data_IF_504027454013
#
_entry.id   IF_504027454013
#
_cell.length_a   1.000
_cell.length_b   1.000
_cell.length_c   1.000
_cell.angle_alpha   90.00
_cell.angle_beta   90.00
_cell.angle_gamma   90.00
#
_symmetry.space_group_name_H-M   'P 1'
#
loop_
_entity.id
_entity.type
_entity.pdbx_description
1 polymer ?
#
# COMPACT_ATOMS: atom_id res chain seq x y z
N UNK A 1 19.54 1.16 18.12
CA UNK A 1 18.91 0.82 17.83
C UNK A 1 19.22 1.77 16.87
N UNK A 2 19.80 1.22 15.82
CA UNK A 2 20.01 2.43 13.91
C UNK A 2 19.19 2.72 14.04
N UNK A 3 18.75 4.07 13.58
CA UNK A 3 17.90 5.06 13.20
C UNK A 3 17.59 4.24 11.64
N UNK A 4 16.27 4.49 10.78
CA UNK A 4 15.64 3.64 9.82
C UNK A 4 16.83 4.22 8.84
N UNK A 5 16.68 5.91 8.63
CA UNK A 5 17.05 6.52 8.13
C UNK A 5 18.58 6.33 7.79
N UNK A 6 19.18 5.64 8.59
CA UNK A 6 20.86 5.61 8.63
C UNK A 6 21.18 4.26 8.56
N UNK A 7 20.73 3.32 8.23
CA UNK A 7 20.38 2.28 7.96
C UNK A 7 21.47 2.27 5.83
N UNK A 8 22.35 1.35 6.15
CA UNK A 8 23.23 1.65 4.76
C UNK A 8 22.22 -0.09 4.16
N UNK A 9 21.15 0.12 3.19
CA UNK A 9 20.76 -1.08 2.65
C UNK A 9 21.68 -0.94 1.47
N UNK A 10 22.64 -0.57 0.71
CA UNK A 10 23.37 -1.10 -0.50
C UNK A 10 24.26 -2.24 -0.21
N UNK A 11 24.67 -2.39 1.57
CA UNK A 11 25.80 -2.63 2.13
C UNK A 11 25.14 -4.52 2.55
N UNK A 12 24.16 -4.35 3.19
CA UNK A 12 23.13 -4.74 3.94
C UNK A 12 23.17 -6.15 3.23
N UNK A 13 22.67 -7.27 3.67
CA UNK A 13 22.37 -8.24 3.12
C UNK A 13 20.50 -8.68 2.98
N UNK A 14 20.00 -9.36 2.25
CA UNK A 14 18.69 -9.14 2.06
C UNK A 14 17.85 -10.15 3.19
N UNK A 15 18.42 -10.32 4.15
CA UNK A 15 17.84 -10.55 5.69
C UNK A 15 18.09 -9.30 6.61
N UNK A 16 19.14 -8.75 6.48
CA UNK A 16 19.06 -7.81 7.46
C UNK A 16 18.24 -6.87 6.99
N UNK A 17 18.42 -6.22 5.70
CA UNK A 17 17.38 -5.27 5.04
C UNK A 17 16.04 -5.98 5.56
N UNK A 18 15.48 -6.95 5.06
CA UNK A 18 13.97 -7.65 5.80
C UNK A 18 13.86 -7.30 7.55
N UNK A 19 14.66 -7.74 8.02
CA UNK A 19 14.64 -7.18 9.42
C UNK A 19 14.59 -6.20 9.93
N UNK A 20 15.45 -4.89 9.16
CA UNK A 20 14.95 -3.62 8.85
C UNK A 20 13.80 -3.21 8.92
N UNK A 21 13.28 -3.57 7.82
CA UNK A 21 11.80 -3.29 6.99
C UNK A 21 10.53 -3.77 8.18
N UNK A 22 10.87 -5.15 8.62
CA UNK A 22 9.78 -5.38 9.66
C UNK A 22 9.85 -4.46 10.94
N UNK A 23 11.07 -3.33 10.97
CA UNK A 23 10.50 -2.86 12.58
C UNK A 23 10.45 -1.39 11.87
N UNK A 24 10.13 -1.07 10.68
CA UNK A 24 9.93 -0.09 10.07
C UNK A 24 8.32 0.55 10.41
N UNK A 25 8.22 1.83 10.71
CA UNK A 25 6.61 2.58 10.54
C UNK A 25 5.99 2.48 9.42
N UNK A 26 4.76 2.78 9.01
CA UNK A 26 3.98 2.84 8.01
C UNK A 26 4.91 3.59 7.13
N UNK A 27 4.82 5.25 7.43
CA UNK A 27 5.30 6.27 6.33
C UNK A 27 6.58 5.58 6.18
N UNK A 28 7.66 5.20 7.04
CA UNK A 28 8.62 4.50 6.59
C UNK A 28 8.80 3.55 5.12
N UNK A 29 7.93 2.69 5.64
CA UNK A 29 7.41 1.44 4.18
C UNK A 29 7.02 2.11 3.18
N UNK A 30 6.19 2.99 3.08
CA UNK A 30 6.24 3.33 1.98
C UNK A 30 6.91 4.54 1.12
N UNK A 31 7.85 5.22 2.25
CA UNK A 31 9.29 5.53 1.84
C UNK A 31 10.30 4.40 0.53
N UNK A 32 10.17 3.53 1.64
CA UNK A 32 11.39 2.50 1.25
C UNK A 32 10.90 1.55 0.43
N UNK A 33 9.43 1.24 -0.12
CA UNK A 33 8.97 1.06 -1.22
C UNK A 33 9.05 2.09 -2.53
N UNK A 34 8.96 3.59 -2.57
CA UNK A 34 9.25 3.84 -3.32
C UNK A 34 10.44 4.13 -3.89
N UNK A 35 11.71 4.20 -3.19
CA UNK A 35 13.20 4.45 -2.91
C UNK A 35 13.78 3.16 -3.34
N UNK A 36 13.37 2.24 -3.18
CA UNK A 36 14.19 0.99 -3.09
C UNK A 36 15.27 0.52 -3.94
N UNK A 37 16.07 0.21 -3.78
CA UNK A 37 16.67 -0.51 -5.19
C UNK A 37 16.71 -1.55 -5.45
N UNK A 38 16.18 -2.09 -7.11
CA UNK A 38 16.04 -2.95 -7.60
C UNK A 38 17.08 -3.75 -7.83
N UNK A 39 18.26 -3.21 -7.67
CA UNK A 39 19.44 -4.04 -8.02
C UNK A 39 19.89 -4.61 -6.67
N UNK A 40 19.66 -4.53 -5.79
CA UNK A 40 19.62 -5.61 -4.09
C UNK A 40 18.06 -6.63 -4.49
N UNK A 41 17.99 -7.09 -3.35
CA UNK A 41 17.20 -8.30 -3.05
C UNK A 41 15.56 -7.88 -2.79
N UNK A 42 14.97 -7.06 -4.06
CA UNK A 42 13.96 -6.69 -4.19
C UNK A 42 12.95 -8.10 -4.30
N UNK A 43 12.81 -9.23 -4.09
CA UNK A 43 12.78 -10.34 -3.94
C UNK A 43 12.15 -10.75 -2.23
N UNK A 44 13.19 -10.36 -1.72
CA UNK A 44 13.27 -10.58 -0.10
C UNK A 44 12.31 -9.53 0.13
N UNK A 45 12.65 -7.85 0.02
CA UNK A 45 12.19 -7.23 0.79
C UNK A 45 10.95 -6.36 0.55
N UNK A 46 10.99 -6.04 -1.11
CA UNK A 46 9.76 -5.40 -1.65
C UNK A 46 8.35 -6.47 -1.66
N UNK A 47 9.02 -8.02 -1.77
CA UNK A 47 8.07 -8.77 -1.87
C UNK A 47 6.79 -8.51 -0.66
N UNK A 48 7.71 -8.21 0.86
CA UNK A 48 6.67 -8.45 1.87
C UNK A 48 6.44 -7.00 2.21
N UNK A 49 7.17 -5.94 1.75
CA UNK A 49 6.64 -4.66 1.89
C UNK A 49 5.38 -4.52 1.10
N UNK A 50 5.02 -4.92 -0.20
CA UNK A 50 4.30 -4.55 -1.17
C UNK A 50 3.41 -5.30 -0.88
N UNK A 51 3.31 -6.21 0.11
CA UNK A 51 2.06 -7.09 0.97
C UNK A 51 1.26 -6.45 1.77
N UNK A 52 1.85 -5.25 2.22
CA UNK A 52 1.13 -4.90 3.33
C UNK A 52 0.39 -3.90 3.62
N UNK A 53 -0.92 -3.85 4.40
CA UNK A 53 -2.64 -3.12 3.77
C UNK A 53 -1.85 -1.43 4.10
N UNK A 54 -0.39 -1.20 4.86
CA UNK A 54 -0.46 0.49 4.69
C UNK A 54 0.17 1.25 3.29
N UNK A 55 1.15 0.34 2.16
CA UNK A 55 0.59 0.46 0.91
C UNK A 55 -0.26 0.80 0.28
N UNK A 56 -0.10 2.18 -0.34
CA UNK A 56 -1.34 2.80 -1.15
C UNK A 56 -1.04 2.78 -2.33
N UNK A 57 -1.71 3.01 -3.77
CA UNK A 57 -1.79 2.81 -4.61
C UNK A 57 -0.89 3.95 -5.32
N UNK A 58 -0.63 5.08 -5.03
CA UNK A 58 0.52 5.89 -5.36
C UNK A 58 1.87 4.96 -5.47
N UNK A 59 1.99 4.76 -3.76
CA UNK A 59 3.28 4.14 -3.57
C UNK A 59 3.55 3.12 -4.52
N UNK A 60 2.47 2.09 -4.49
CA UNK A 60 2.36 1.24 -5.48
C UNK A 60 2.68 1.10 -6.87
N UNK A 61 2.73 2.40 -7.67
CA UNK A 61 2.63 2.46 -8.89
C UNK A 61 3.94 2.83 -8.85
N UNK A 62 4.70 3.77 -8.23
CA UNK A 62 5.66 4.26 -7.78
C UNK A 62 6.80 3.22 -7.69
N UNK A 63 6.50 2.51 -7.19
CA UNK A 63 6.87 1.00 -7.19
C UNK A 63 7.47 0.19 -7.99
N UNK A 64 6.62 -0.13 -8.76
CA UNK A 64 5.67 -0.47 -9.98
C UNK A 64 6.95 0.02 -11.18
N UNK A 65 6.44 1.08 -11.44
CA UNK A 65 7.56 1.89 -12.31
C UNK A 65 9.12 2.46 -12.11
N UNK A 66 9.69 2.20 -10.79
CA UNK A 66 11.10 1.96 -10.41
C UNK A 66 11.20 0.60 -10.48
N UNK A 67 11.16 -0.37 -10.63
CA UNK A 67 10.97 -1.86 -11.10
C UNK A 67 11.26 -1.87 -12.25
N UNK A 68 11.31 -0.82 -13.60
CA UNK A 68 11.62 -0.77 -15.43
C UNK A 68 11.00 -1.76 -15.68
N UNK A 69 9.63 -2.11 -15.69
CA UNK A 69 8.48 -3.05 -16.12
C UNK A 69 8.71 -3.19 -17.90
N UNK A 70 9.06 -1.88 -18.32
CA UNK A 70 9.99 -1.87 -19.87
C UNK A 70 10.80 -2.88 -20.49
N UNK A 71 11.34 -3.11 -19.27
CA UNK A 71 13.00 -3.74 -19.41
C UNK A 71 12.31 -5.28 -20.23
N UNK A 72 11.30 -5.47 -19.75
CA UNK A 72 11.28 -7.23 -20.07
C UNK A 72 9.63 -7.31 -20.51
N UNK A 73 8.85 -6.36 -20.17
CA UNK A 73 7.30 -6.30 -20.65
C UNK A 73 6.66 -7.04 -21.73
N UNK A 74 7.96 -7.49 -22.72
CA UNK A 74 7.65 -8.87 -24.09
C UNK A 74 8.54 -10.00 -23.79
N UNK A 75 8.73 -9.75 -22.98
CA UNK A 75 10.10 -11.40 -22.89
C UNK A 75 9.49 -12.25 -21.82
N UNK A 76 9.44 -13.69 -22.53
CA UNK A 76 9.14 -14.90 -22.40
C UNK A 76 9.41 -14.95 -20.72
N UNK A 77 9.31 -15.16 -20.17
CA UNK A 77 9.24 -16.04 -18.44
C UNK A 77 10.75 -16.42 -18.22
N UNK A 78 10.46 -17.22 -19.38
CA UNK A 78 11.76 -18.57 -19.03
C UNK A 78 13.05 -17.65 -20.41
N UNK A 79 13.10 -16.46 -20.45
CA UNK A 79 14.00 -15.85 -21.10
C UNK A 79 14.90 -14.51 -20.43
N UNK A 80 13.71 -14.54 -19.18
CA UNK A 80 14.33 -13.51 -18.23
C UNK A 80 15.58 -13.78 -17.89
N UNK A 81 16.43 -13.32 -17.45
CA UNK A 81 18.07 -13.72 -17.60
C UNK A 81 17.66 -14.18 -15.35
N UNK A 82 18.35 -15.09 -15.37
CA UNK A 82 18.57 -15.37 -13.67
C UNK A 82 18.55 -14.34 -12.90
N UNK A 83 19.47 -13.24 -12.72
CA UNK A 83 20.05 -12.15 -11.84
C UNK A 83 18.65 -11.45 -11.99
N UNK A 84 17.63 -11.04 -13.16
CA UNK A 84 15.92 -10.89 -13.13
C UNK A 84 14.91 -11.33 -12.88
N UNK A 85 15.01 -12.60 -12.48
CA UNK A 85 13.62 -13.27 -12.20
C UNK A 85 13.05 -13.41 -10.93
N UNK A 86 13.77 -12.87 -9.89
CA UNK A 86 13.04 -12.12 -8.59
C UNK A 86 12.21 -11.00 -8.90
N UNK A 87 13.29 -9.76 -9.66
CA UNK A 87 12.45 -8.31 -9.61
C UNK A 87 11.28 -8.84 -10.36
N UNK A 88 11.04 -9.80 -11.54
CA UNK A 88 10.11 -10.29 -12.95
C UNK A 88 9.01 -10.70 -11.85
N UNK A 89 9.14 -11.38 -10.65
CA UNK A 89 8.62 -12.11 -9.82
C UNK A 89 7.87 -10.74 -8.56
N UNK A 90 8.54 -10.00 -8.15
CA UNK A 90 7.92 -8.70 -7.92
C UNK A 90 7.11 -7.78 -8.89
N UNK A 91 7.39 -7.74 -9.95
CA UNK A 91 6.69 -7.04 -10.57
C UNK A 91 5.25 -7.78 -11.18
N UNK A 92 5.33 -8.99 -11.57
CA UNK A 92 4.50 -9.45 -11.07
C UNK A 92 3.19 -9.78 -10.43
N UNK A 93 3.73 -9.92 -8.82
CA UNK A 93 2.91 -9.73 -7.74
C UNK A 93 2.44 -8.62 -7.68
N UNK A 94 3.37 -7.32 -7.71
CA UNK A 94 2.66 -5.80 -8.11
C UNK A 94 1.80 -5.56 -8.81
N UNK A 95 1.95 -6.22 -10.22
CA UNK A 95 0.39 -5.87 -11.21
C UNK A 95 -0.44 -6.59 -10.81
N UNK A 96 -0.51 -7.75 -10.23
CA UNK A 96 -1.30 -8.66 -9.72
C UNK A 96 -2.15 -7.37 -8.77
N UNK A 97 -1.58 -7.16 -7.55
CA UNK A 97 -2.46 -6.71 -6.39
C UNK A 97 -2.84 -5.22 -7.02
N UNK A 98 -2.28 -4.68 -8.07
CA UNK A 98 -2.80 -3.34 -8.36
C UNK A 98 -4.09 -3.36 -9.28
N UNK A 99 -4.16 -4.49 -10.28
CA UNK A 99 -5.49 -5.44 -10.93
C UNK A 99 -6.45 -5.74 -10.01
N UNK A 100 -6.14 -6.13 -9.14
CA UNK A 100 -7.38 -6.40 -8.00
C UNK A 100 -7.54 -5.61 -6.66
N UNK A 101 -7.39 -4.30 -7.02
CA UNK A 101 -7.45 -3.35 -6.08
C UNK A 101 -7.20 -3.56 -4.67
N UNK A 102 -6.31 -4.33 -4.39
CA UNK A 102 -5.71 -4.49 -3.29
C UNK A 102 -5.20 -2.95 -2.37
N UNK A 103 -4.78 -2.11 -3.10
CA UNK A 103 -3.85 -0.70 -2.63
C UNK A 103 -5.01 0.22 -2.94
N UNK A 104 -5.48 0.88 -1.85
CA UNK A 104 -5.91 2.31 -1.71
C UNK A 104 -5.73 3.37 -2.01
N UNK A 105 -6.80 3.69 -2.77
CA UNK A 105 -6.18 5.79 -3.08
C UNK A 105 -6.69 6.48 -1.92
N UNK A 106 -5.81 7.38 -1.70
CA UNK A 106 -5.83 8.58 -0.65
C UNK A 106 -5.60 10.02 -1.79
N UNK A 107 -6.59 10.49 -1.87
CA UNK A 107 -6.90 12.01 -2.44
C UNK A 107 -6.03 12.99 -1.62
N UNK A 108 -5.95 12.64 -0.44
CA UNK A 108 -5.21 14.09 -0.06
C UNK A 108 -3.75 13.47 -0.15
N UNK A 109 -3.38 12.85 -0.88
CA UNK A 109 -1.35 12.39 -1.24
C UNK A 109 -1.23 12.03 -2.11
N UNK A 110 -0.67 13.53 -2.85
CA UNK A 110 -0.43 13.63 -3.55
C UNK A 110 0.27 12.44 -4.71
N UNK A 111 -0.21 11.61 -5.60
CA UNK A 111 1.09 11.24 -6.46
C UNK A 111 2.10 12.00 -7.61
N UNK A 112 3.52 11.72 -6.96
CA UNK A 112 4.17 12.46 -7.47
C UNK A 112 4.85 11.70 -9.41
N UNK A 113 3.79 10.38 -10.06
CA UNK A 113 4.35 9.93 -10.54
C UNK A 113 3.22 10.11 -11.84
N UNK A 114 2.35 11.31 -11.75
CA UNK A 114 1.27 10.92 -13.00
C UNK A 114 1.85 11.21 -14.23
N UNK A 115 2.66 10.81 -15.01
CA UNK A 115 3.21 11.63 -16.08
C UNK A 115 4.01 10.43 -16.33
N UNK A 116 4.65 9.40 -15.62
CA UNK A 116 5.11 8.12 -16.09
C UNK A 116 4.25 7.56 -15.61
N UNK A 117 2.82 7.25 -14.99
CA UNK A 117 1.79 6.51 -15.42
C UNK A 117 1.42 6.62 -16.64
N UNK A 118 0.68 8.00 -16.72
CA UNK A 118 0.14 8.45 -18.24
C UNK A 118 1.06 7.72 -19.41
N UNK A 119 2.01 8.05 -19.53
CA UNK A 119 3.18 7.55 -20.62
C UNK A 119 2.87 5.45 -20.66
N UNK A 120 2.74 4.88 -19.13
CA UNK A 120 2.40 3.56 -19.29
C UNK A 120 1.29 3.19 -19.50
N UNK A 121 0.12 4.14 -19.79
CA UNK A 121 -0.58 3.54 -19.92
C UNK A 121 -1.20 4.21 -21.41
N UNK A 122 -0.51 4.67 -22.10
CA UNK A 122 -0.23 5.36 -23.69
C UNK A 122 0.35 4.10 -24.35
N UNK A 123 1.46 3.81 -23.63
CA UNK A 123 2.15 2.31 -24.50
C UNK A 123 1.26 1.07 -24.05
N UNK A 124 0.30 0.85 -23.40
CA UNK A 124 -0.18 -0.29 -23.49
C UNK A 124 -1.94 0.12 -24.86
N UNK A 125 -2.19 1.53 -24.73
CA UNK A 125 -3.15 1.68 -25.58
C UNK A 125 -2.45 1.48 -27.23
N UNK A 126 -1.25 1.59 -27.50
CA UNK A 126 -0.59 1.39 -28.23
C UNK A 126 -0.34 -0.02 -28.99
N UNK A 127 0.05 -0.35 -28.04
CA UNK A 127 -0.22 -2.14 -27.87
C UNK A 127 -1.56 -2.73 -28.51
N UNK A 128 -2.30 -2.43 -28.00
CA UNK A 128 -3.55 -2.71 -27.95
C UNK A 128 -4.08 -2.01 -29.45
N UNK A 129 -3.94 -1.37 -30.03
CA UNK A 129 -3.98 -0.72 -31.39
C UNK A 129 -3.25 -1.58 -32.46
N UNK A 130 -1.96 -2.40 -32.01
CA UNK A 130 -1.30 -3.38 -33.03
C UNK A 130 -0.92 -4.79 -32.51
N UNK A 131 -2.47 -4.76 -32.07
CA UNK A 131 -2.64 -6.26 -31.21
C UNK A 131 -1.53 -7.25 -30.89
N UNK A 132 -0.81 -6.29 -30.31
CA UNK A 132 0.26 -6.51 -29.19
C UNK A 132 -0.38 -6.56 -27.64
N UNK A 133 0.45 -7.31 -26.93
CA UNK A 133 0.35 -7.75 -25.37
C UNK A 133 1.16 -7.86 -24.86
N UNK A 134 1.51 -6.62 -24.08
CA UNK A 134 2.51 -6.97 -22.66
C UNK A 134 2.18 -7.40 -21.93
N UNK A 135 2.89 -8.17 -20.55
CA UNK A 135 2.95 -8.72 -19.56
C UNK A 135 2.43 -8.32 -18.54
N UNK A 136 2.79 -7.37 -18.22
CA UNK A 136 2.26 -6.45 -17.25
C UNK A 136 1.46 -5.35 -17.60
N UNK A 137 0.05 -5.52 -17.57
CA UNK A 137 -0.91 -4.78 -18.24
C UNK A 137 -1.74 -3.90 -16.48
N UNK A 138 -1.61 -2.54 -16.72
CA UNK A 138 -2.94 -2.33 -15.47
C UNK A 138 -4.45 -2.03 -15.98
N UNK A 139 -5.04 -2.54 -15.01
CA UNK A 139 -6.45 -2.06 -15.31
C UNK A 139 -6.94 -0.57 -15.46
N UNK A 140 -7.46 0.06 -16.19
CA UNK A 140 -7.61 1.49 -16.50
C UNK A 140 -8.57 2.05 -15.69
N UNK A 141 -9.38 0.89 -15.30
CA UNK A 141 -10.57 1.57 -14.68
C UNK A 141 -10.09 1.57 -13.22
N UNK A 142 -9.48 0.67 -12.65
CA UNK A 142 -8.71 0.57 -11.39
C UNK A 142 -7.94 1.71 -11.00
N UNK A 143 -6.90 2.43 -12.25
CA UNK A 143 -6.53 3.33 -12.32
C UNK A 143 -6.78 5.26 -12.20
N UNK A 144 -8.39 4.94 -12.95
CA UNK A 144 -9.09 6.11 -12.63
C UNK A 144 -9.52 6.30 -11.61
N UNK A 145 -9.33 5.62 -10.52
CA UNK A 145 -9.71 6.10 -8.99
C UNK A 145 -8.64 7.21 -8.60
N UNK A 146 -7.77 6.80 -8.85
CA UNK A 146 -6.34 7.88 -8.62
C UNK A 146 -6.54 9.11 -9.45
N UNK A 147 -6.53 8.50 -10.49
CA UNK A 147 -6.04 9.55 -12.04
C UNK A 147 -7.13 10.59 -12.42
N UNK A 148 -8.55 10.19 -12.18
CA UNK A 148 -9.79 11.54 -12.34
C UNK A 148 -10.32 11.91 -10.78
N UNK A 149 -9.49 11.52 -9.80
CA UNK A 149 -10.10 12.39 -8.40
C UNK A 149 -11.25 11.66 -7.98
N UNK A 150 -11.86 10.54 -8.75
CA UNK A 150 -12.91 10.34 -8.48
C UNK A 150 -13.30 9.16 -7.68
N UNK A 151 -12.00 8.89 -6.50
CA UNK A 151 -12.81 8.44 -4.90
C UNK A 151 -12.67 9.77 -4.18
N UNK A 152 -13.12 11.25 -4.71
CA UNK A 152 -13.01 12.43 -4.11
C UNK A 152 -14.65 12.17 -3.22
N UNK A 153 -14.94 11.47 -2.06
CA UNK A 153 -15.82 10.99 -1.21
C UNK A 153 -15.51 12.70 -0.40
N UNK A 154 -16.13 13.40 -0.57
CA UNK A 154 -16.35 14.40 -0.32
C UNK A 154 -17.56 13.82 1.60
N UNK A 155 -16.36 14.19 2.09
CA UNK A 155 -16.97 13.70 3.83
C UNK A 155 -17.42 14.13 4.84
N UNK A 156 -18.30 15.19 3.72
CA UNK A 156 -19.15 16.27 4.39
C UNK A 156 -20.80 15.72 3.81
N UNK A 157 -20.32 14.91 2.53
CA UNK A 157 -21.43 14.55 1.55
C UNK A 157 -21.95 13.15 2.57
N UNK A 158 -20.51 12.12 2.83
CA UNK A 158 -21.18 10.85 4.01
C UNK A 158 -21.55 11.20 5.23
N UNK A 159 -21.49 12.23 5.97
CA UNK A 159 -22.00 12.77 7.29
C UNK A 159 -23.51 12.81 6.55
N UNK A 160 -23.60 13.78 5.54
CA UNK A 160 -25.07 14.09 5.28
C UNK A 160 -26.19 13.12 4.65
N UNK A 161 -25.40 11.75 4.08
CA UNK A 161 -25.86 10.32 3.63
C UNK A 161 -26.63 9.63 5.06
N UNK A 162 -25.59 9.67 5.76
CA UNK A 162 -25.42 8.47 7.35
C UNK A 162 -26.73 9.21 7.83
N UNK A 163 -26.93 10.41 8.09
CA UNK A 163 -28.18 11.48 8.98
C UNK A 163 -29.31 10.83 7.87
N UNK A 164 -29.45 10.35 7.02
CA UNK A 164 -30.54 11.01 5.66
C UNK A 164 -31.19 9.37 5.82
N UNK A 165 -30.84 8.10 5.94
CA UNK A 165 -31.25 7.32 5.37
C UNK A 165 -30.85 5.65 6.55
N UNK A 166 -31.53 5.18 7.78
CA UNK A 166 -31.05 4.64 8.82
C UNK A 166 -31.87 3.09 7.85
N UNK A 167 -30.46 2.72 7.01
CA UNK A 167 -31.07 1.34 6.55
C UNK A 167 -31.45 0.09 7.63
N UNK A 168 -32.23 -0.94 7.52
CA UNK A 168 -32.31 -1.87 8.48
C UNK A 168 -31.36 -2.85 8.96
N UNK A 169 -30.44 -3.01 8.26
CA UNK A 169 -29.47 -3.78 8.03
C UNK A 169 -28.78 -3.48 9.10
N UNK A 170 -28.58 -2.16 9.48
CA UNK A 170 -27.76 -1.27 10.72
C UNK A 170 -28.44 -1.97 12.29
N UNK A 171 -30.12 -2.36 12.31
CA UNK A 171 -30.54 -2.49 13.64
C UNK A 171 -29.89 -3.96 13.65
N UNK A 172 -30.10 -4.58 12.62
CA UNK A 172 -29.76 -6.06 13.31
C UNK A 172 -28.36 -6.51 13.50
N UNK A 173 -27.19 -5.33 13.15
CA UNK A 173 -26.11 -5.61 13.56
C UNK A 173 -25.49 -4.71 14.79
N UNK A 174 -26.18 -3.65 15.13
CA UNK A 174 -25.94 -2.58 15.85
C UNK A 174 -25.52 -3.68 17.82
N UNK A 175 -26.19 -4.60 17.93
CA UNK A 175 -25.49 -5.31 19.43
C UNK A 175 -24.56 -5.81 19.55
N UNK A 176 -23.81 -5.88 18.01
CA UNK A 176 -22.37 -6.73 18.35
C UNK A 176 -21.33 -5.40 18.20
N UNK A 177 -21.29 -4.42 17.36
CA UNK A 177 -21.15 -2.94 17.86
C UNK A 177 -20.51 -2.45 19.29
N UNK A 178 -21.97 -2.43 19.66
CA UNK A 178 -22.25 -1.55 20.89
C UNK A 178 -21.57 -2.74 22.34
N UNK A 179 -20.87 -4.26 22.02
CA UNK A 179 -20.34 -4.99 22.71
C UNK A 179 -19.11 -4.86 22.80
N UNK A 180 -18.70 -4.27 21.52
CA UNK A 180 -16.91 -4.15 21.19
C UNK A 180 -16.35 -3.06 21.96
N UNK A 181 -17.38 -1.57 21.86
CA UNK A 181 -16.61 -0.62 22.37
C UNK A 181 -17.54 -0.44 24.30
N UNK A 182 -17.58 -1.26 24.93
CA UNK A 182 -18.40 -1.11 25.84
C UNK A 182 -17.19 -1.70 26.91
N UNK A 183 -16.05 -3.04 26.37
CA UNK A 183 -15.12 -3.68 26.79
C UNK A 183 -13.68 -2.86 26.87
N UNK A 184 -13.50 -1.68 25.99
CA UNK A 184 -12.12 -0.73 26.01
C UNK A 184 -12.41 0.21 27.34
N UNK A 185 -13.84 0.25 27.97
CA UNK A 185 -13.48 1.40 28.48
C UNK A 185 -13.62 1.00 30.07
N UNK A 186 -13.83 -0.32 30.70
CA UNK A 186 -13.89 -0.66 31.75
C UNK A 186 -12.59 -1.45 31.96
N UNK A 187 -11.41 -0.80 31.81
CA UNK A 187 -10.05 -1.13 31.75
C UNK A 187 -9.06 -0.56 32.64
N UNK A 188 -9.55 1.01 33.35
CA UNK A 188 -8.88 1.68 33.56
C UNK A 188 -8.50 1.67 35.08
N UNK A 189 -7.46 1.07 35.72
CA UNK A 189 -7.24 1.05 36.92
C UNK A 189 -7.72 2.41 37.79
N UNK A 190 -8.19 2.18 38.67
CA UNK A 190 -9.40 2.87 39.90
C UNK A 190 -7.27 3.04 40.43
N UNK A 191 -7.46 4.80 41.12
CA UNK A 191 -6.47 5.25 42.04
C UNK A 191 -6.71 5.16 43.68
N UNK A 192 -5.56 4.42 44.02
CA UNK A 192 -5.37 4.10 45.59
C UNK A 192 -5.83 5.16 46.56
N UNK A 193 -6.70 5.14 47.26
CA UNK A 193 -7.00 6.00 48.64
C UNK A 193 -6.07 6.02 49.10
N UNK A 194 -5.21 6.71 49.34
CA UNK A 194 -4.26 7.00 50.61
C UNK A 194 -5.34 7.54 51.90
N UNK A 195 -4.94 6.44 53.27
CA UNK A 195 -5.18 6.96 54.18
C UNK A 195 -4.76 8.27 54.85
N UNK A 196 -5.64 9.04 55.09
CA UNK A 196 -5.35 9.92 56.64
C UNK A 196 -6.18 9.78 57.52
N UNK A 197 -5.72 9.14 58.82
CA UNK A 197 -5.36 9.16 59.77
C UNK A 197 -4.98 10.40 60.98
N UNK A 198 -5.72 10.99 61.48
CA UNK A 198 -5.28 11.59 63.03
C UNK A 198 -5.25 13.18 62.94
N UNK A 199 -5.96 13.75 64.13
CA UNK A 199 -5.76 14.44 65.65
C UNK A 199 -5.84 15.77 64.94
N UNK A 200 -6.40 16.48 66.07
CA UNK A 200 -6.98 17.54 66.58
C UNK A 200 -8.58 17.56 66.94
#
# INVERSE_FOLDING_TARGET
MQDFDSFDWSTATGDAQLTKALSATDVQLRKLARNYDWNLEPEKVLGWVMAKKCIDLSTALTAFLNGGPERFNYMPKRDVPEAYRGAARVLDNICLRLNSGFYLAYPERESHDHKRIAKWLAYQQADREERRRGRWILDENILATLLNDTLRIDREAEQVTYSRNPSLLRDILSPAIDLATKRVIDDEPKPVATSQSRHG
#
